data_IF_059375585000
#
_entry.id   IF_059375585000
#
_cell.length_a   1.000
_cell.length_b   1.000
_cell.length_c   1.000
_cell.angle_alpha   90.00
_cell.angle_beta   90.00
_cell.angle_gamma   90.00
#
_symmetry.space_group_name_H-M   'P 1'
#
loop_
_entity.id
_entity.type
_entity.pdbx_description
1 polymer ?
#
# COMPACT_ATOMS: atom_id res chain seq x y z
N UNK A 1 13.79 7.92 13.33
CA UNK A 1 14.04 6.71 13.19
C UNK A 1 14.33 6.51 12.05
N UNK A 2 14.90 5.18 11.83
CA UNK A 2 16.00 4.92 10.50
C UNK A 2 14.50 4.23 9.19
N UNK A 3 14.87 4.87 7.88
CA UNK A 3 13.79 3.96 7.11
C UNK A 3 14.10 3.20 7.11
N UNK A 4 12.83 2.33 6.51
CA UNK A 4 13.09 0.75 6.42
C UNK A 4 13.09 0.81 4.85
N UNK A 5 13.84 -0.47 4.73
CA UNK A 5 13.88 -0.87 3.39
C UNK A 5 12.82 -1.64 2.60
N UNK A 6 12.04 -2.16 1.03
CA UNK A 6 11.28 -3.01 1.08
C UNK A 6 10.81 -4.21 1.62
N UNK A 7 12.09 -5.04 2.17
CA UNK A 7 12.22 -6.38 2.75
C UNK A 7 11.13 -6.47 4.39
N UNK A 8 12.02 -4.88 4.55
CA UNK A 8 11.99 -5.16 6.45
C UNK A 8 10.00 -3.90 6.38
N UNK A 9 9.57 -3.44 4.86
CA UNK A 9 8.59 -2.95 5.42
C UNK A 9 7.51 -4.48 4.95
N UNK A 10 7.67 -5.49 4.09
CA UNK A 10 6.93 -6.46 3.18
C UNK A 10 6.76 -7.55 5.20
N UNK A 11 8.23 -7.30 5.44
CA UNK A 11 7.74 -8.67 6.73
C UNK A 11 6.87 -7.72 7.69
N UNK A 12 7.08 -6.94 8.08
CA UNK A 12 6.31 -5.85 9.28
C UNK A 12 5.04 -6.12 8.84
N UNK A 13 4.54 -5.62 7.22
CA UNK A 13 3.25 -5.38 7.07
C UNK A 13 2.78 -7.27 7.30
N UNK A 14 3.56 -8.44 6.80
CA UNK A 14 2.60 -9.06 6.19
C UNK A 14 2.41 -10.16 7.73
N UNK A 15 3.46 -9.40 8.90
CA UNK A 15 3.19 -9.75 10.23
C UNK A 15 1.74 -8.97 10.74
N UNK A 16 2.14 -7.68 10.87
CA UNK A 16 0.66 -7.02 11.29
C UNK A 16 -0.32 -7.38 11.00
N UNK A 17 -1.02 -7.80 9.15
CA UNK A 17 -2.08 -7.87 8.65
C UNK A 17 -2.14 -9.57 8.19
N UNK A 18 -1.04 -10.30 8.69
CA UNK A 18 -1.42 -11.55 8.21
C UNK A 18 -1.34 -11.74 6.82
N UNK A 19 -0.99 -10.88 6.05
CA UNK A 19 -0.48 -10.44 5.00
C UNK A 19 0.29 -11.65 3.92
N UNK A 20 -0.53 -12.08 2.86
CA UNK A 20 0.90 -13.07 1.90
C UNK A 20 0.97 -12.53 0.90
N UNK A 21 2.21 -13.22 0.48
CA UNK A 21 2.55 -12.84 -1.22
C UNK A 21 1.14 -13.15 -2.22
N UNK A 22 1.15 -11.91 -3.15
CA UNK A 22 -0.49 -12.34 -4.20
C UNK A 22 -0.19 -12.97 -5.30
N UNK A 23 -0.84 -14.45 -4.91
CA UNK A 23 -0.95 -15.65 -5.74
C UNK A 23 -0.70 -15.28 -7.19
N UNK A 24 -1.74 -14.24 -7.67
CA UNK A 24 -1.55 -13.64 -9.10
C UNK A 24 -0.79 -13.04 -9.05
N UNK A 25 0.32 -12.23 -8.17
CA UNK A 25 1.21 -11.43 -8.98
C UNK A 25 0.74 -10.15 -9.26
N UNK A 26 -0.39 -9.87 -8.96
CA UNK A 26 -1.02 -8.33 -9.81
C UNK A 26 -0.84 -7.20 -8.42
N UNK A 27 -0.85 -7.66 -7.14
CA UNK A 27 0.12 -6.55 -5.83
C UNK A 27 1.24 -6.97 -5.31
N UNK A 28 1.77 -6.98 -4.35
CA UNK A 28 2.71 -7.45 -3.53
C UNK A 28 2.11 -8.53 -2.60
N UNK A 29 1.25 -8.17 -1.77
CA UNK A 29 0.96 -8.83 -0.72
C UNK A 29 -1.30 -8.62 -0.62
N UNK A 30 -1.38 -9.72 -0.82
CA UNK A 30 -3.10 -9.84 -0.46
C UNK A 30 -3.05 -9.90 1.47
N UNK A 31 -4.34 -9.36 1.73
CA UNK A 31 -4.40 -9.74 3.17
C UNK A 31 -6.19 -9.36 3.17
N UNK A 32 -6.95 -9.94 4.53
CA UNK A 32 -8.20 -9.81 4.69
C UNK A 32 -8.90 -8.28 4.74
N UNK A 33 -7.74 -6.88 4.35
CA UNK A 33 -8.07 -5.85 4.03
C UNK A 33 -7.91 -5.39 2.68
N UNK A 34 -7.31 -6.17 2.03
CA UNK A 34 -7.51 -5.90 0.46
C UNK A 34 -5.89 -6.17 -0.01
N UNK A 35 -5.52 -5.78 -1.14
CA UNK A 35 -4.34 -5.82 -1.92
C UNK A 35 -3.58 -4.82 -1.72
N UNK A 36 -2.07 -5.06 -1.46
CA UNK A 36 -1.20 -3.87 -0.61
C UNK A 36 0.32 -3.95 -1.68
N UNK A 37 0.29 -2.93 -2.18
CA UNK A 37 1.46 -2.67 -2.45
C UNK A 37 2.74 -1.87 -1.35
N UNK A 38 3.86 -2.24 -1.44
CA UNK A 38 5.09 -1.42 -0.81
C UNK A 38 5.46 -0.48 -1.66
N UNK A 39 6.06 0.79 -1.01
CA UNK A 39 6.88 1.56 -1.53
C UNK A 39 7.52 2.10 -0.89
N UNK A 40 8.90 1.54 -0.51
CA UNK A 40 9.98 1.99 0.04
C UNK A 40 10.61 3.71 0.08
N UNK A 41 10.63 3.96 -1.33
CA UNK A 41 11.24 5.17 -1.54
C UNK A 41 9.61 6.17 -2.17
N UNK A 42 9.69 7.69 -2.40
CA UNK A 42 8.91 8.20 -2.63
C UNK A 42 8.92 7.76 -4.37
N UNK A 43 10.63 7.12 -4.94
CA UNK A 43 10.22 7.10 -6.47
C UNK A 43 9.65 6.15 -6.92
N UNK A 44 9.01 5.36 -5.68
CA UNK A 44 8.14 4.07 -6.22
C UNK A 44 6.31 4.34 -6.16
N UNK A 45 6.38 5.29 -5.26
CA UNK A 45 5.06 5.62 -5.14
C UNK A 45 3.94 5.27 -6.41
N UNK A 46 4.29 6.16 -7.08
CA UNK A 46 3.37 6.46 -8.50
C UNK A 46 3.32 5.01 -8.86
N UNK A 47 4.64 3.71 -9.26
CA UNK A 47 3.96 2.52 -9.85
C UNK A 47 3.45 1.80 -8.87
N UNK A 48 3.55 2.22 -7.77
CA UNK A 48 2.84 1.24 -6.49
C UNK A 48 1.25 1.67 -6.55
N UNK A 49 1.05 2.76 -6.91
CA UNK A 49 -0.41 2.96 -7.17
C UNK A 49 -1.01 2.28 -8.30
N UNK A 50 0.18 2.96 -9.37
CA UNK A 50 -0.95 2.71 -11.02
C UNK A 50 -0.92 1.17 -10.85
N UNK A 51 -0.06 0.29 -10.26
CA UNK A 51 -0.28 -1.12 -10.78
C UNK A 51 -1.53 -1.47 -9.38
N UNK A 52 -2.52 -0.89 -7.88
CA UNK A 52 -3.67 -1.26 -7.80
C UNK A 52 -4.72 -0.81 -8.94
N UNK A 53 -4.54 -0.25 -9.95
CA UNK A 53 -5.53 1.10 -10.69
C UNK A 53 -6.58 -0.06 -10.67
N UNK A 54 -6.30 -1.38 -11.56
CA UNK A 54 -7.05 -2.02 -12.37
C UNK A 54 -8.28 -3.44 -11.53
N UNK A 55 -7.40 -3.06 -10.01
CA UNK A 55 -7.53 -4.20 -9.20
C UNK A 55 -8.92 -3.63 -8.00
N UNK A 56 -9.80 -4.76 -7.66
CA UNK A 56 -10.99 -4.46 -7.03
C UNK A 56 -10.78 -4.68 -5.96
N UNK A 57 -11.94 -4.37 -4.99
CA UNK A 57 -11.82 -4.34 -3.57
C UNK A 57 -10.96 -3.08 -2.78
N UNK A 58 -10.59 -3.08 -1.82
CA UNK A 58 -9.73 -2.49 -1.01
C UNK A 58 -8.64 -2.22 -1.69
N UNK A 59 -7.84 -1.39 -1.73
CA UNK A 59 -6.17 -1.04 -1.81
C UNK A 59 -5.79 -0.16 -1.29
N UNK A 60 -4.15 -0.84 -1.12
CA UNK A 60 -3.34 -0.38 0.11
C UNK A 60 -1.88 0.05 -0.63
N UNK A 61 -1.42 1.21 -0.08
CA UNK A 61 0.05 1.25 -0.64
C UNK A 61 0.67 0.97 1.23
N UNK A 62 1.63 0.99 1.50
CA UNK A 62 2.81 0.55 2.61
C UNK A 62 3.59 1.75 2.36
N UNK A 63 4.19 2.80 2.94
CA UNK A 63 4.92 3.85 2.70
C UNK A 63 5.95 4.05 4.45
N UNK A 64 7.10 4.43 4.07
CA UNK A 64 7.64 5.10 5.25
C UNK A 64 6.92 6.67 6.12
N UNK A 65 6.68 6.51 7.02
CA UNK A 65 5.63 7.31 7.15
C UNK A 65 6.33 8.76 7.02
N UNK A 66 7.36 8.84 6.82
CA UNK A 66 7.85 10.55 6.63
C UNK A 66 7.73 10.95 4.63
N UNK A 67 7.54 9.87 3.99
CA UNK A 67 6.88 9.79 2.66
C UNK A 67 5.00 10.41 2.49
N UNK A 68 4.89 10.74 3.83
CA UNK A 68 3.09 10.83 3.64
C UNK A 68 2.72 11.77 2.57
N UNK A 69 3.68 13.33 2.89
CA UNK A 69 3.38 14.20 2.01
C UNK A 69 3.69 13.93 0.30
N UNK A 70 4.34 13.19 0.44
CA UNK A 70 4.46 12.65 -1.27
C UNK A 70 3.30 12.02 -1.51
N UNK A 71 3.33 11.07 -0.50
CA UNK A 71 1.94 9.81 -0.85
C UNK A 71 0.37 10.41 -0.94
N UNK A 72 0.24 10.98 -0.61
CA UNK A 72 -0.84 11.85 0.02
C UNK A 72 -1.55 12.39 -1.87
N UNK A 73 -0.22 13.07 -2.61
CA UNK A 73 -1.15 13.87 -3.83
C UNK A 73 -1.30 12.37 -4.74
N UNK A 74 0.24 11.45 -4.48
CA UNK A 74 0.26 10.17 -5.01
C UNK A 74 -1.28 9.44 -5.62
N UNK A 75 -1.83 9.31 -4.00
CA UNK A 75 -3.01 8.50 -4.27
C UNK A 75 -4.15 9.31 -4.28
N UNK A 76 -4.65 10.71 -4.65
CA UNK A 76 -5.60 11.43 -4.51
C UNK A 76 -6.26 10.74 -5.73
N UNK A 77 -8.20 10.90 -5.66
CA UNK A 77 -8.64 10.44 -6.31
C UNK A 77 -8.85 8.89 -7.18
N UNK A 78 -7.82 8.18 -6.04
CA UNK A 78 -7.69 6.82 -6.40
C UNK A 78 -8.50 6.00 -5.63
N UNK A 79 -8.53 6.54 -4.77
CA UNK A 79 -8.84 5.59 -3.12
C UNK A 79 -8.79 4.79 -3.17
N UNK A 80 -7.00 4.52 -3.00
CA UNK A 80 -6.10 3.69 -2.48
C UNK A 80 -5.95 4.38 -1.47
N UNK A 81 -5.49 3.28 -0.44
CA UNK A 81 -5.56 3.78 0.93
C UNK A 81 -3.58 4.06 1.09
N UNK A 82 -3.91 4.56 2.50
CA UNK A 82 -2.34 4.72 2.77
C UNK A 82 -1.31 4.38 4.62
N UNK A 83 -1.05 3.18 4.41
CA UNK A 83 -0.33 2.59 6.09
C UNK A 83 0.83 3.08 6.06
N UNK A 84 1.00 2.40 7.42
CA UNK A 84 2.63 2.83 7.91
C UNK A 84 3.13 1.45 7.69
N UNK A 85 4.31 0.57 7.71
CA UNK A 85 4.60 -0.43 7.99
C UNK A 85 4.41 -1.25 9.62
N UNK A 86 3.77 -0.37 10.45
CA UNK A 86 3.27 -0.54 11.71
C UNK A 86 1.68 -1.38 11.51
N UNK A 87 0.84 -1.09 9.98
CA UNK A 87 -0.30 -0.88 10.32
C UNK A 87 -1.10 -0.10 10.25
N UNK A 88 -0.96 0.80 10.33
CA UNK A 88 -1.38 1.93 10.98
C UNK A 88 -2.40 2.70 9.89
N UNK A 89 -3.36 3.25 9.75
CA UNK A 89 -3.83 3.73 8.50
C UNK A 89 -3.27 5.08 8.89
N UNK A 90 -2.93 5.92 7.49
CA UNK A 90 -2.08 7.39 7.21
C UNK A 90 -3.28 7.47 6.63
N UNK A 91 -4.23 7.11 5.81
CA UNK A 91 -5.38 7.69 4.90
C UNK A 91 -6.24 6.34 4.82
N UNK A 92 -7.62 6.22 4.85
CA UNK A 92 -8.72 5.21 4.47
C UNK A 92 -8.50 5.17 3.12
N UNK A 93 -8.71 3.87 2.62
CA UNK A 93 -8.97 3.27 1.76
C UNK A 93 -10.22 3.57 1.74
N UNK A 94 -11.17 3.21 0.16
CA UNK A 94 -12.14 3.29 -0.29
C UNK A 94 -12.81 2.32 -1.39
N UNK A 95 -13.65 1.64 -1.99
CA UNK A 95 -13.94 1.01 -2.76
C UNK A 95 -14.40 1.66 -3.98
N UNK A 96 -13.69 1.00 -4.90
CA UNK A 96 -13.73 1.98 -6.60
C UNK A 96 -15.20 1.43 -6.82
N UNK A 97 -15.66 2.79 -7.51
CA UNK A 97 -17.27 2.80 -7.79
C UNK A 97 -17.49 1.76 -9.16
N UNK A 98 -18.64 1.06 -8.67
CA UNK A 98 -19.38 0.02 -9.75
C UNK A 98 -20.11 1.07 -10.46
N UNK A 99 -19.37 0.51 -11.88
CA UNK A 99 -20.39 1.46 -12.98
C UNK A 99 -21.09 0.67 -13.91
#
# INVERSE_FOLDING_TARGET
MARMDRDAMIAAISTVLAATPDPEGTSDLVAERGHINVAATAAELKGAVQRLAPLRGYRWIVINAGDLFTAGPATLGTKVGILDPTGRVLKAADLPRAK
#
